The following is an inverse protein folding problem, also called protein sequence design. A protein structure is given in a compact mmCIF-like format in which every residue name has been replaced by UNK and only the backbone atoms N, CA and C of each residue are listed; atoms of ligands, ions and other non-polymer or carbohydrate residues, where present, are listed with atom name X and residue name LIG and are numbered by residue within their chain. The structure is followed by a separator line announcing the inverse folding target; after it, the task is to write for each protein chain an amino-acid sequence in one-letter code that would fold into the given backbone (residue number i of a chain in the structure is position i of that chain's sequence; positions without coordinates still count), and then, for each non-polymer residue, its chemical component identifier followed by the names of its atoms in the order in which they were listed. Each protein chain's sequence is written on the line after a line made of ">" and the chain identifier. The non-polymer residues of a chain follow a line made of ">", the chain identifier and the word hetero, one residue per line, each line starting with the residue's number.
data_IF_324450800555
#
_entry.id   IF_324450800555
#
_cell.length_a   1.000
_cell.length_b   1.000
_cell.length_c   1.000
_cell.angle_alpha   90.00
_cell.angle_beta   90.00
_cell.angle_gamma   90.00
#
_symmetry.space_group_name_H-M   'P 1'
#
loop_
_entity.id
_entity.type
_entity.pdbx_description
1 polymer ?
#
# COMPACT_ATOMS: atom_id res chain seq x y z
N UNK A 1 14.31 -3.05 -27.89
CA UNK A 1 13.75 -1.66 -26.71
C UNK A 1 13.57 -3.09 -25.95
N UNK A 2 14.46 -2.68 -24.60
CA UNK A 2 13.87 -3.45 -23.31
C UNK A 2 12.59 -2.82 -23.08
N UNK A 3 11.35 -3.67 -22.66
CA UNK A 3 10.02 -3.51 -21.90
C UNK A 3 10.50 -2.64 -20.70
N UNK A 4 10.44 -1.12 -20.83
CA UNK A 4 10.39 -0.51 -19.48
C UNK A 4 9.43 -0.64 -18.60
N UNK A 5 8.51 -1.29 -19.44
CA UNK A 5 6.79 -1.13 -18.37
C UNK A 5 6.66 -2.26 -17.54
N UNK A 6 6.63 -2.05 -15.98
CA UNK A 6 6.56 -2.69 -14.94
C UNK A 6 4.93 -2.36 -14.28
N UNK A 7 5.01 -3.83 -13.61
CA UNK A 7 3.14 -4.22 -13.38
C UNK A 7 3.61 -4.31 -12.02
N UNK A 8 2.61 -3.48 -10.70
CA UNK A 8 2.82 -4.31 -9.69
C UNK A 8 1.28 -3.79 -8.86
N UNK A 9 0.89 -4.94 -8.19
CA UNK A 9 0.06 -5.69 -7.05
C UNK A 9 0.15 -4.93 -5.79
N UNK A 10 -0.66 -4.11 -5.59
CA UNK A 10 -0.75 -4.37 -3.91
C UNK A 10 -1.88 -4.89 -3.42
N UNK A 11 -1.39 -5.46 -2.33
CA UNK A 11 -2.48 -6.34 -1.45
C UNK A 11 -2.36 -5.28 0.25
N UNK A 12 -4.02 -4.95 0.66
CA UNK A 12 -4.06 -4.84 2.45
C UNK A 12 -5.20 -6.59 2.08
N UNK A 13 -4.70 -6.72 3.57
CA UNK A 13 -5.24 -8.21 4.19
C UNK A 13 -6.42 -7.82 4.63
N UNK A 14 -7.50 -8.65 5.04
CA UNK A 14 -8.77 -8.36 5.47
C UNK A 14 -9.39 -9.64 4.81
N UNK A 15 -9.86 -10.38 5.86
CA UNK A 15 -11.03 -11.56 5.46
C UNK A 15 -12.29 -10.59 5.09
N UNK A 16 -12.98 -9.72 5.39
CA UNK A 16 -14.09 -9.22 4.79
C UNK A 16 -13.84 -8.13 3.47
N UNK A 17 -12.26 -7.43 3.76
CA UNK A 17 -12.32 -6.75 3.36
C UNK A 17 -10.74 -6.52 2.43
N UNK A 18 -10.76 -7.72 1.48
CA UNK A 18 -9.63 -8.01 0.85
C UNK A 18 -9.46 -7.20 -0.44
N UNK A 19 -8.57 -6.17 -0.25
CA UNK A 19 -7.97 -5.33 -0.99
C UNK A 19 -6.92 -5.13 -2.33
N UNK A 20 -7.19 -4.97 -3.34
CA UNK A 20 -6.18 -5.00 -3.81
C UNK A 20 -6.23 -3.49 -5.30
N UNK A 21 -4.65 -3.74 -5.06
CA UNK A 21 -4.77 -2.50 -6.82
C UNK A 21 -3.60 -2.74 -7.31
N UNK A 22 -3.64 -2.72 -9.09
CA UNK A 22 -2.95 -3.18 -9.91
C UNK A 22 -2.85 -1.89 -10.67
N UNK A 23 -1.11 -1.27 -10.67
CA UNK A 23 -0.81 -0.33 -11.89
C UNK A 23 0.07 -0.76 -12.34
N UNK A 24 -0.07 0.05 -13.68
CA UNK A 24 1.40 -0.39 -14.62
C UNK A 24 2.36 1.54 -14.66
N UNK A 25 3.42 0.83 -14.43
CA UNK A 25 4.72 2.07 -14.57
C UNK A 25 5.72 1.76 -16.10
N UNK A 26 5.82 3.17 -16.29
CA UNK A 26 7.09 3.19 -16.92
C UNK A 26 8.59 3.37 -15.82
N UNK A 27 9.27 2.21 -15.37
CA UNK A 27 10.50 2.34 -14.87
C UNK A 27 11.43 3.31 -14.90
N UNK A 28 11.63 3.80 -16.27
CA UNK A 28 12.60 4.40 -16.66
C UNK A 28 11.88 6.22 -15.47
N UNK A 29 10.75 6.75 -16.13
CA UNK A 29 9.60 7.65 -15.84
C UNK A 29 9.97 8.02 -14.14
N UNK A 30 10.54 7.08 -13.61
CA UNK A 30 10.71 6.96 -11.79
C UNK A 30 12.44 6.98 -11.46
N UNK A 31 13.29 6.56 -12.53
CA UNK A 31 14.50 6.67 -12.25
C UNK A 31 15.36 7.90 -12.47
N UNK A 32 14.73 8.43 -13.24
CA UNK A 32 14.97 9.96 -13.82
C UNK A 32 14.54 10.95 -13.02
N UNK A 33 13.68 11.09 -11.97
CA UNK A 33 13.33 11.88 -11.00
C UNK A 33 14.75 12.17 -10.00
N UNK A 34 15.43 13.11 -9.37
CA UNK A 34 16.38 13.72 -8.91
C UNK A 34 15.80 13.06 -7.40
N UNK A 35 16.09 12.80 -6.59
CA UNK A 35 16.06 13.31 -5.59
C UNK A 35 16.60 14.04 -4.18
N UNK A 36 16.42 14.41 -3.08
CA UNK A 36 17.21 14.93 -2.17
C UNK A 36 17.60 14.69 -1.42
N UNK A 37 18.69 15.59 0.11
CA UNK A 37 19.19 14.87 1.06
C UNK A 37 17.88 14.81 1.96
N UNK A 38 18.46 13.65 2.49
CA UNK A 38 17.21 13.06 3.75
C UNK A 38 16.90 13.74 4.73
N UNK A 39 17.55 15.10 5.15
CA UNK A 39 17.71 15.83 6.36
C UNK A 39 16.85 16.97 6.15
N UNK A 40 16.83 17.54 4.42
CA UNK A 40 15.62 18.46 4.17
C UNK A 40 14.36 18.00 3.17
N UNK A 41 13.92 16.49 3.75
CA UNK A 41 12.84 15.62 3.11
C UNK A 41 11.69 16.22 4.11
N UNK A 42 11.41 15.98 5.38
CA UNK A 42 10.39 16.65 6.12
C UNK A 42 10.52 17.61 7.08
N UNK A 43 9.84 18.28 7.54
CA UNK A 43 9.75 18.92 8.82
C UNK A 43 9.48 17.86 10.05
N UNK A 44 9.97 18.72 11.33
CA UNK A 44 10.08 17.71 12.53
C UNK A 44 8.99 17.07 12.68
N UNK A 45 7.33 17.82 12.33
CA UNK A 45 6.26 17.45 12.33
C UNK A 45 6.02 15.96 11.20
N UNK A 46 7.02 15.64 10.37
CA UNK A 46 6.89 14.46 9.53
C UNK A 46 6.20 14.45 7.96
N UNK A 47 5.44 15.98 8.01
CA UNK A 47 5.57 16.31 6.94
C UNK A 47 6.41 16.91 6.27
N UNK A 48 6.12 16.16 4.81
CA UNK A 48 7.66 16.66 3.60
C UNK A 48 7.16 17.71 3.38
N UNK A 49 8.91 18.65 3.36
CA UNK A 49 8.82 19.72 2.80
C UNK A 49 8.19 20.21 1.40
N UNK A 50 8.23 21.45 1.33
CA UNK A 50 7.63 21.52 -0.55
C UNK A 50 8.61 20.94 -1.64
N UNK A 51 9.35 21.20 -1.02
CA UNK A 51 10.80 20.75 -2.40
C UNK A 51 10.50 19.04 -2.48
N UNK A 52 10.48 18.35 -1.42
CA UNK A 52 9.91 17.08 -1.15
C UNK A 52 8.84 16.50 -1.64
N UNK A 53 7.72 17.45 -1.24
CA UNK A 53 6.01 16.68 -1.98
C UNK A 53 6.47 17.25 -3.26
N UNK A 54 7.34 17.88 -4.09
CA UNK A 54 7.17 17.96 -5.37
C UNK A 54 7.76 16.56 -6.02
N UNK A 55 8.69 16.60 -5.14
CA UNK A 55 9.38 14.93 -5.56
C UNK A 55 7.73 13.71 -5.41
N UNK A 56 7.91 13.53 -4.39
CA UNK A 56 6.49 12.82 -3.80
C UNK A 56 5.57 12.85 -4.96
N UNK A 57 5.07 13.95 -5.58
CA UNK A 57 3.77 14.37 -6.62
C UNK A 57 4.41 13.91 -7.70
N UNK A 58 5.89 14.07 -8.27
CA UNK A 58 6.27 13.27 -9.38
C UNK A 58 6.05 11.95 -9.59
N UNK A 59 6.40 11.23 -8.30
CA UNK A 59 6.41 9.82 -8.31
C UNK A 59 4.70 9.01 -8.39
N UNK A 60 3.85 10.22 -7.57
CA UNK A 60 2.78 9.85 -7.24
C UNK A 60 1.32 9.92 -8.79
N UNK A 61 2.50 10.78 -9.97
CA UNK A 61 1.83 11.39 -11.34
C UNK A 61 2.09 10.24 -12.31
N UNK A 62 3.22 9.92 -11.52
CA UNK A 62 4.02 7.97 -12.66
C UNK A 62 2.98 6.60 -12.87
N UNK A 63 2.35 6.29 -13.52
CA UNK A 63 1.60 5.09 -13.53
C UNK A 63 0.47 5.63 -14.13
N UNK A 64 -0.45 4.34 -14.65
CA UNK A 64 -1.81 3.92 -14.86
C UNK A 64 -2.16 3.00 -14.33
N UNK A 65 -3.54 3.02 -13.85
CA UNK A 65 -4.03 2.15 -13.14
C UNK A 65 -4.95 0.94 -13.86
N UNK A 66 -4.47 -0.25 -13.59
CA UNK A 66 -5.11 -1.68 -14.43
C UNK A 66 -6.63 -1.89 -13.18
N UNK A 67 -6.81 -1.73 -12.29
CA UNK A 67 -7.64 -2.45 -11.79
C UNK A 67 -7.41 -2.35 -9.80
N UNK A 68 -9.09 -2.27 -9.64
CA UNK A 68 -9.02 -1.84 -7.80
C UNK A 68 -9.96 -2.49 -7.67
N UNK A 69 -9.77 -3.71 -6.62
CA UNK A 69 -11.08 -4.39 -6.22
C UNK A 69 -10.92 -4.33 -4.52
N UNK A 70 -11.85 -4.85 -3.96
CA UNK A 70 -12.32 -5.18 -2.77
C UNK A 70 -13.49 -6.06 -2.46
N UNK A 71 -12.44 -7.57 -2.16
CA UNK A 71 -13.73 -8.80 -1.71
C UNK A 71 -13.62 -9.14 -0.48
N UNK A 72 -15.32 -9.89 -0.56
CA UNK A 72 -15.20 -10.05 0.79
C UNK A 72 -15.21 -11.76 1.33
N UNK A 73 -14.19 -12.70 1.52
CA UNK A 73 -13.59 -13.86 1.68
C UNK A 73 -14.72 -14.28 2.84
N UNK A 74 -15.79 -13.60 3.33
CA UNK A 74 -16.34 -14.72 4.00
C UNK A 74 -17.61 -14.61 3.97
N UNK A 75 -18.20 -15.36 2.22
CA UNK A 75 -19.06 -15.99 1.56
C UNK A 75 -19.54 -17.27 1.39
N UNK A 76 -20.19 -17.43 2.76
CA UNK A 76 -20.92 -18.90 2.81
C UNK A 76 -20.23 -19.79 3.74
N UNK A 77 -19.59 -18.71 4.87
CA UNK A 77 -18.41 -19.01 5.79
C UNK A 77 -19.38 -19.23 7.34
N UNK A 78 -18.94 -20.18 8.17
CA UNK A 78 -19.26 -20.17 9.30
C UNK A 78 -18.81 -19.34 10.18
N UNK A 79 -19.77 -18.01 10.08
CA UNK A 79 -18.93 -16.95 11.11
C UNK A 79 -19.33 -17.16 12.44
N UNK A 80 -19.41 -18.30 13.43
CA UNK A 80 -18.85 -18.98 14.96
C UNK A 80 -17.58 -18.77 15.06
N UNK A 81 -16.84 -19.45 14.10
CA UNK A 81 -15.57 -20.30 13.81
C UNK A 81 -14.38 -18.67 14.26
N UNK A 82 -13.73 -19.01 14.63
CA UNK A 82 -12.74 -18.16 14.65
C UNK A 82 -11.87 -17.80 13.37
N UNK A 83 -11.25 -18.60 12.56
CA UNK A 83 -11.67 -18.82 11.03
C UNK A 83 -11.98 -20.11 10.54
N UNK A 84 -12.55 -19.70 9.87
CA UNK A 84 -13.19 -20.93 8.80
C UNK A 84 -12.32 -21.04 7.86
N UNK A 85 -11.95 -22.71 7.70
CA UNK A 85 -10.91 -22.82 6.24
C UNK A 85 -11.70 -22.59 5.02
N UNK A 86 -13.10 -22.54 4.65
CA UNK A 86 -13.52 -22.16 3.82
C UNK A 86 -13.16 -20.26 3.61
N UNK A 87 -12.47 -19.87 4.54
CA UNK A 87 -12.26 -18.42 4.41
C UNK A 87 -10.89 -18.37 3.53
N UNK A 88 -10.12 -19.79 3.35
CA UNK A 88 -8.47 -20.05 2.92
C UNK A 88 -9.14 -20.39 1.49
N UNK A 89 -9.82 -20.97 1.41
CA UNK A 89 -10.44 -21.67 0.28
C UNK A 89 -11.10 -20.80 -1.00
N UNK A 90 -12.23 -19.86 -0.51
CA UNK A 90 -12.24 -18.43 -0.83
C UNK A 90 -11.00 -17.53 -1.44
N UNK A 91 -10.17 -17.33 -0.24
CA UNK A 91 -9.14 -16.47 -0.87
C UNK A 91 -8.06 -17.35 -1.93
N UNK A 92 -8.34 -18.40 -2.17
CA UNK A 92 -7.65 -19.18 -3.46
C UNK A 92 -7.95 -19.37 -4.38
N UNK A 93 -9.24 -19.34 -4.43
CA UNK A 93 -10.22 -19.22 -5.50
C UNK A 93 -10.19 -17.41 -6.36
N UNK A 94 -10.26 -16.63 -5.25
CA UNK A 94 -10.06 -15.00 -5.53
C UNK A 94 -8.94 -15.07 -6.24
N UNK A 95 -7.75 -15.29 -6.18
CA UNK A 95 -6.75 -15.42 -6.33
C UNK A 95 -6.68 -15.86 -7.61
N UNK A 96 -7.45 -17.35 -8.12
CA UNK A 96 -7.13 -17.80 -9.14
C UNK A 96 -8.01 -16.76 -10.50
N UNK A 97 -9.46 -17.07 -9.63
CA UNK A 97 -10.04 -15.79 -10.65
C UNK A 97 -9.40 -14.85 -11.18
N UNK A 98 -8.23 -13.86 -10.71
CA UNK A 98 -7.41 -12.68 -11.24
C UNK A 98 -6.33 -13.43 -11.77
N UNK A 99 -5.73 -14.30 -12.07
CA UNK A 99 -4.25 -14.71 -12.36
C UNK A 99 -3.73 -14.35 -13.38
N UNK A 100 -4.64 -13.95 -14.43
CA UNK A 100 -4.14 -13.50 -15.66
C UNK A 100 -4.01 -12.11 -15.56
N UNK A 101 -4.18 -10.90 -14.30
CA UNK A 101 -3.53 -10.26 -13.90
C UNK A 101 -2.23 -10.05 -13.17
N UNK A 102 -2.20 -11.31 -12.10
CA UNK A 102 -1.04 -11.67 -11.40
C UNK A 102 0.04 -12.27 -12.31
N UNK A 103 -0.35 -12.83 -13.60
CA UNK A 103 0.69 -13.24 -14.34
C UNK A 103 1.66 -12.31 -14.76
N UNK A 104 0.92 -11.23 -15.83
CA UNK A 104 1.50 -9.68 -15.99
C UNK A 104 2.05 -9.35 -14.78
N UNK A 105 1.87 -9.14 -13.46
CA UNK A 105 2.38 -8.23 -12.78
C UNK A 105 4.21 -8.57 -12.38
N UNK A 106 4.79 -8.12 -12.34
CA UNK A 106 6.30 -8.09 -12.01
C UNK A 106 6.65 -8.04 -10.38
N UNK A 107 5.60 -7.10 -9.95
CA UNK A 107 6.03 -7.06 -8.57
C UNK A 107 4.77 -7.58 -7.60
N UNK A 108 4.64 -8.16 -6.52
CA UNK A 108 3.52 -8.33 -5.66
C UNK A 108 3.92 -7.35 -4.02
N UNK A 109 3.19 -6.16 -3.71
CA UNK A 109 3.49 -5.76 -2.16
C UNK A 109 2.17 -6.47 -1.35
N UNK A 110 2.82 -6.82 -0.72
CA UNK A 110 1.88 -7.52 0.49
C UNK A 110 1.99 -6.60 1.75
N UNK A 111 0.43 -6.10 2.62
CA UNK A 111 0.96 -5.23 3.76
C UNK A 111 0.94 -6.79 4.73
N UNK A 112 2.18 -5.99 5.48
CA UNK A 112 2.76 -6.88 7.11
C UNK A 112 1.45 -6.50 7.93
N UNK A 113 0.87 -7.85 8.42
CA UNK A 113 0.02 -7.89 9.51
C UNK A 113 1.02 -7.38 10.60
N UNK A 114 0.83 -6.65 11.27
CA UNK A 114 1.93 -5.89 12.61
C UNK A 114 1.23 -6.46 13.77
N UNK A 115 2.47 -7.81 14.30
CA UNK A 115 1.96 -8.08 15.51
C UNK A 115 2.84 -7.81 16.99
N UNK A 116 2.24 -6.09 17.56
CA UNK A 116 2.50 -5.82 18.70
C UNK A 116 1.97 -6.24 19.78
N UNK A 117 3.23 -6.71 20.60
CA UNK A 117 2.78 -6.91 22.23
C UNK A 117 1.56 -7.88 22.14
N UNK A 118 0.54 -7.93 23.20
CA UNK A 118 -0.85 -8.46 22.76
C UNK A 118 -1.65 -8.38 22.10
N UNK A 119 -1.39 -7.30 21.21
CA UNK A 119 -2.65 -7.21 20.06
C UNK A 119 -2.26 -8.17 19.46
N UNK A 120 -2.15 -9.41 18.79
CA UNK A 120 -2.42 -10.14 17.40
C UNK A 120 -3.24 -10.14 16.95
N UNK A 121 -3.63 -9.38 15.73
CA UNK A 121 -4.66 -9.98 14.68
C UNK A 121 -3.81 -11.78 13.94
N UNK A 122 -4.24 -12.35 14.58
CA UNK A 122 -3.38 -14.04 13.75
C UNK A 122 -4.11 -14.36 12.89
N UNK A 123 -5.48 -13.82 12.86
CA UNK A 123 -6.40 -13.98 11.04
C UNK A 123 -5.55 -13.61 10.58
N UNK A 124 -5.44 -12.08 10.47
CA UNK A 124 -4.59 -11.56 9.32
C UNK A 124 -3.83 -11.62 8.68
N UNK A 125 -2.89 -12.39 9.92
CA UNK A 125 -1.43 -12.77 9.68
C UNK A 125 -1.40 -14.30 9.00
N UNK A 126 -2.33 -15.06 9.77
CA UNK A 126 -3.17 -16.64 8.44
C UNK A 126 -3.35 -15.72 7.00
N UNK A 127 -4.04 -15.07 6.81
CA UNK A 127 -3.73 -14.58 5.35
C UNK A 127 -3.19 -14.05 4.73
N UNK A 128 -2.29 -12.99 5.43
CA UNK A 128 -1.04 -12.88 4.93
C UNK A 128 -0.06 -13.55 4.27
N UNK A 129 0.14 -14.64 5.09
CA UNK A 129 0.83 -15.81 4.99
C UNK A 129 0.24 -17.00 3.50
N UNK A 130 -0.95 -16.77 3.98
CA UNK A 130 -1.83 -17.67 2.77
C UNK A 130 -1.71 -16.88 1.42
N UNK A 131 -1.72 -15.51 1.81
CA UNK A 131 -1.32 -14.65 0.16
C UNK A 131 -0.56 -14.92 -0.44
N UNK A 132 0.92 -14.78 0.46
CA UNK A 132 2.45 -14.89 -0.04
C UNK A 132 2.42 -16.60 -0.51
N UNK A 133 2.27 -17.31 0.23
CA UNK A 133 2.61 -18.82 0.06
C UNK A 133 2.21 -18.97 -1.80
N UNK A 134 0.48 -18.55 -2.02
CA UNK A 134 0.03 -18.73 -3.48
C UNK A 134 0.73 -18.27 -3.96
N UNK A 135 1.29 -16.70 -4.13
CA UNK A 135 2.71 -16.29 -5.09
C UNK A 135 4.09 -16.76 -5.18
N UNK A 136 3.95 -17.17 -4.06
CA UNK A 136 5.34 -17.75 -4.19
C UNK A 136 5.51 -19.27 -4.49
N UNK A 137 4.67 -19.87 -4.52
CA UNK A 137 4.19 -21.77 -5.37
C UNK A 137 4.50 -21.41 -6.39
N UNK A 138 3.07 -20.42 -6.73
CA UNK A 138 2.78 -20.69 -8.67
C UNK A 138 4.02 -19.84 -9.46
N UNK A 139 4.49 -18.57 -8.58
CA UNK A 139 5.46 -17.65 -9.72
C UNK A 139 6.89 -18.06 -8.87
N UNK A 140 7.16 -18.79 -8.12
CA UNK A 140 8.81 -19.22 -7.58
C UNK A 140 9.59 -17.74 -7.48
N UNK A 141 10.63 -17.50 -8.20
CA UNK A 141 11.34 -16.40 -8.18
C UNK A 141 11.09 -15.49 -8.93
N UNK A 142 10.37 -15.72 -10.47
CA UNK A 142 9.83 -14.84 -11.53
C UNK A 142 9.57 -13.55 -11.05
N UNK A 143 8.57 -13.49 -10.12
CA UNK A 143 8.15 -12.12 -9.29
C UNK A 143 8.37 -11.87 -8.53
N UNK A 144 8.81 -10.34 -7.88
CA UNK A 144 9.41 -9.78 -6.23
C UNK A 144 8.27 -9.99 -5.33
N UNK A 145 8.41 -10.92 -4.64
CA UNK A 145 7.54 -10.55 -3.43
C UNK A 145 8.21 -9.87 -2.41
N UNK A 146 7.25 -8.97 -1.99
CA UNK A 146 7.61 -7.79 -1.04
C UNK A 146 6.63 -7.54 -0.11
N UNK A 147 7.03 -8.11 1.15
CA UNK A 147 5.68 -7.84 2.62
C UNK A 147 6.30 -6.60 3.32
N UNK A 148 4.91 -5.22 2.46
CA UNK A 148 5.49 -4.37 3.01
C UNK A 148 5.07 -3.74 4.51
N UNK A 149 6.09 -3.06 4.95
CA UNK A 149 5.99 -2.25 6.24
C UNK A 149 4.42 -1.18 6.19
N UNK A 150 3.52 -1.55 6.79
CA UNK A 150 2.07 -0.71 7.16
C UNK A 150 2.64 0.74 7.46
N UNK A 151 3.88 1.04 7.96
CA UNK A 151 4.21 2.50 8.63
C UNK A 151 4.80 3.21 7.41
N UNK A 152 5.07 2.33 6.36
CA UNK A 152 6.11 3.24 5.32
C UNK A 152 5.02 4.16 4.73
N UNK A 153 3.74 3.29 4.30
CA UNK A 153 2.98 4.37 3.13
C UNK A 153 2.73 5.89 3.95
N UNK A 154 3.00 5.92 5.39
CA UNK A 154 2.47 7.37 6.16
C UNK A 154 3.72 7.81 6.28
N UNK A 155 4.99 7.72 5.95
CA UNK A 155 6.27 8.27 6.96
C UNK A 155 5.97 8.75 5.22
N UNK A 156 6.73 8.00 4.22
CA UNK A 156 7.22 8.34 3.20
C UNK A 156 6.25 9.40 2.44
N UNK A 157 4.79 9.09 2.12
CA UNK A 157 4.19 10.45 1.90
C UNK A 157 3.85 12.02 2.67
N UNK A 158 4.50 11.46 4.23
CA UNK A 158 4.55 12.77 5.02
C UNK A 158 3.05 12.73 5.63
N UNK A 159 2.51 11.82 6.10
CA UNK A 159 1.38 11.57 7.33
C UNK A 159 1.89 12.61 8.44
N UNK A 160 1.03 14.12 8.83
CA UNK A 160 1.66 14.70 10.08
C UNK A 160 1.39 13.72 11.45
N UNK A 161 2.05 14.07 12.17
CA UNK A 161 2.92 13.40 13.82
C UNK A 161 1.92 14.53 14.43
N UNK A 162 1.97 14.21 15.81
CA UNK A 162 1.05 14.77 16.75
C UNK A 162 2.31 15.50 17.65
N UNK A 163 2.67 16.52 17.73
CA UNK A 163 3.41 17.37 18.60
C UNK A 163 3.12 16.77 20.38
N UNK A 164 3.81 16.33 21.46
CA UNK A 164 4.04 15.88 22.77
C UNK A 164 5.01 16.66 23.46
N UNK A 165 4.37 17.22 24.45
CA UNK A 165 5.51 17.68 25.78
C UNK A 165 5.45 16.70 26.68
N UNK A 166 6.92 16.58 27.02
CA UNK A 166 7.03 15.33 27.55
C UNK A 166 7.06 16.06 28.91
N UNK A 167 6.99 14.92 30.11
CA UNK A 167 7.39 15.45 31.51
C UNK A 167 8.25 16.37 31.91
N UNK A 168 9.71 16.13 30.82
CA UNK A 168 10.88 16.95 31.50
C UNK A 168 10.89 18.42 30.45
N UNK A 169 9.94 18.88 29.74
CA UNK A 169 9.61 19.80 28.76
C UNK A 169 9.97 19.63 27.66
N UNK A 170 10.65 18.73 27.15
CA UNK A 170 11.21 17.96 25.62
C UNK A 170 9.99 17.80 24.68
N UNK A 171 10.34 18.31 23.76
CA UNK A 171 9.25 18.43 22.24
C UNK A 171 9.32 17.00 21.61
N UNK A 172 8.42 16.25 21.33
CA UNK A 172 8.70 15.27 20.75
C UNK A 172 7.39 14.50 19.69
N UNK A 173 7.34 14.24 18.43
CA UNK A 173 6.47 13.57 17.51
C UNK A 173 6.13 12.11 17.23
N UNK A 174 5.22 11.89 17.64
CA UNK A 174 3.81 10.78 17.94
C UNK A 174 3.24 10.76 16.84
N UNK A 175 3.73 9.62 15.78
CA UNK A 175 2.48 9.26 14.88
C UNK A 175 0.87 9.15 15.50
N UNK A 176 0.14 9.99 14.38
CA UNK A 176 -1.51 9.92 14.50
C UNK A 176 -1.94 8.49 14.93
N UNK A 177 -2.78 8.44 15.84
CA UNK A 177 -3.56 6.73 16.37
C UNK A 177 -4.46 6.88 15.12
N UNK A 178 -4.35 5.54 14.97
CA UNK A 178 -4.83 4.40 13.96
C UNK A 178 -6.65 4.90 13.06
N UNK A 179 -6.82 5.61 13.64
CA UNK A 179 -8.54 6.01 13.04
C UNK A 179 -8.01 7.37 12.37
N UNK A 180 -7.25 8.34 12.96
CA UNK A 180 -6.73 9.23 12.28
C UNK A 180 -5.93 8.97 10.99
N UNK A 181 -5.08 8.24 10.62
CA UNK A 181 -4.31 7.49 9.71
C UNK A 181 -5.43 6.88 8.49
N UNK A 182 -6.23 6.23 8.93
CA UNK A 182 -7.33 5.88 8.20
C UNK A 182 -7.87 6.60 7.29
N UNK A 183 -8.56 7.68 8.24
CA UNK A 183 -8.81 9.11 7.62
C UNK A 183 -8.01 9.87 6.63
N UNK A 184 -6.63 10.13 6.87
CA UNK A 184 -5.28 10.95 6.37
C UNK A 184 -5.27 9.80 4.95
N UNK A 185 -5.04 8.20 4.88
CA UNK A 185 -5.13 7.70 3.54
C UNK A 185 -5.73 7.57 2.86
N UNK A 186 -7.28 8.07 3.12
CA UNK A 186 -8.75 8.30 2.29
C UNK A 186 -8.44 10.18 1.71
N UNK A 187 -7.80 10.60 2.46
CA UNK A 187 -7.34 12.05 2.01
C UNK A 187 -6.37 11.76 0.97
N UNK A 188 -5.90 11.39 1.19
CA UNK A 188 -4.24 11.57 0.61
C UNK A 188 -4.21 10.21 -0.90
N UNK A 189 -4.84 9.40 -0.82
CA UNK A 189 -5.52 8.34 -1.86
C UNK A 189 -6.37 9.79 -3.08
N UNK A 190 -7.04 10.26 -2.33
CA UNK A 190 -7.90 11.30 -3.38
C UNK A 190 -7.07 12.02 -3.99
N UNK A 191 -5.98 12.94 -3.19
CA UNK A 191 -5.22 14.32 -3.74
C UNK A 191 -4.32 13.54 -4.85
N UNK A 192 -3.74 12.05 -4.60
CA UNK A 192 -3.18 11.56 -5.35
C UNK A 192 -4.24 11.40 -7.22
N UNK A 193 -5.33 10.21 -7.08
CA UNK A 193 -6.04 10.85 -7.71
C UNK A 193 -6.76 11.53 -8.41
N UNK A 194 -7.06 12.92 -7.43
CA UNK A 194 -7.37 14.26 -8.10
C UNK A 194 -6.68 15.15 -8.98
N UNK A 195 -5.21 14.15 -8.79
CA UNK A 195 -3.59 14.87 -9.63
C UNK A 195 -3.48 14.24 -10.63
N UNK A 196 -3.94 12.52 -10.71
CA UNK A 196 -4.10 12.23 -12.32
C UNK A 196 -5.28 11.86 -12.78
N UNK A 197 -6.21 12.98 -12.43
CA UNK A 197 -7.66 12.73 -13.07
C UNK A 197 -8.02 11.41 -13.75
N UNK A 198 -7.99 10.81 -12.28
CA UNK A 198 -8.64 9.31 -12.14
C UNK A 198 -10.05 9.22 -11.58
N UNK A 199 -10.92 9.64 -12.19
CA UNK A 199 -12.48 10.20 -11.97
C UNK A 199 -13.01 9.13 -11.89
N UNK A 200 -13.11 7.58 -12.53
CA UNK A 200 -13.54 6.52 -11.92
C UNK A 200 -12.88 5.77 -10.65
N UNK A 201 -11.64 5.59 -10.26
CA UNK A 201 -11.01 5.82 -9.33
C UNK A 201 -11.79 5.94 -8.51
N UNK A 202 -11.83 7.83 -8.26
CA UNK A 202 -12.94 8.45 -7.25
C UNK A 202 -13.70 8.05 -7.06
N UNK A 203 -14.54 7.81 -8.35
CA UNK A 203 -16.23 7.05 -7.87
C UNK A 203 -16.73 5.70 -7.67
N UNK A 204 -15.26 4.49 -7.84
CA UNK A 204 -15.65 3.79 -7.00
C UNK A 204 -15.53 3.70 -5.39
N UNK A 205 -14.13 4.45 -4.79
CA UNK A 205 -14.08 4.90 -3.75
C UNK A 205 -14.97 5.66 -3.42
N UNK A 206 -15.67 6.34 -3.86
CA UNK A 206 -16.82 7.47 -3.08
C UNK A 206 -17.96 6.73 -2.87
N UNK A 207 -18.48 5.20 -3.19
CA UNK A 207 -19.63 4.55 -3.21
C UNK A 207 -19.44 3.51 -2.28
N UNK A 208 -17.79 2.78 -1.91
CA UNK A 208 -17.84 2.39 -0.77
C UNK A 208 -17.28 2.22 0.09
N UNK A 209 -18.53 1.45 0.89
CA UNK A 209 -18.70 1.39 2.62
C UNK A 209 -16.94 1.77 3.19
N UNK A 210 -15.98 1.25 2.73
CA UNK A 210 -14.70 0.67 2.81
C UNK A 210 -13.84 1.71 2.79
N UNK A 211 -14.19 2.54 2.41
CA UNK A 211 -12.96 3.59 1.60
C UNK A 211 -11.19 3.73 2.10
N UNK A 212 -11.10 3.26 3.19
CA UNK A 212 -9.69 3.32 4.28
C UNK A 212 -9.18 1.96 3.79
N UNK A 213 -9.84 0.61 3.12
CA UNK A 213 -8.89 -0.49 2.63
C UNK A 213 -8.72 0.04 1.52
N UNK A 214 -9.48 -0.22 0.38
CA UNK A 214 -9.01 0.72 -0.94
C UNK A 214 -8.25 2.02 -1.19
N UNK A 215 -7.97 2.81 -0.31
CA UNK A 215 -7.17 3.93 -0.27
C UNK A 215 -5.79 3.40 0.29
N UNK A 216 -5.65 2.42 1.27
CA UNK A 216 -4.55 1.70 1.65
C UNK A 216 -3.65 1.28 0.71
N UNK A 217 -4.09 0.53 -0.03
CA UNK A 217 -3.62 0.04 -1.21
C UNK A 217 -2.90 0.69 -2.70
N UNK A 218 -3.65 1.79 -2.36
CA UNK A 218 -3.40 2.77 -3.30
C UNK A 218 -1.96 3.39 -2.81
N UNK A 219 -2.02 4.29 -1.71
CA UNK A 219 -1.11 4.60 -0.56
C UNK A 219 0.42 4.07 -0.55
N UNK A 220 0.06 2.52 -0.17
CA UNK A 220 1.03 1.48 -0.11
C UNK A 220 2.18 1.42 -1.16
N UNK A 221 1.06 1.20 -2.56
CA UNK A 221 1.77 1.21 -3.81
C UNK A 221 2.85 2.65 -4.13
N UNK A 222 2.23 3.94 -3.79
CA UNK A 222 2.60 5.07 -4.69
C UNK A 222 4.24 5.27 -3.30
N UNK A 223 4.00 4.51 -2.18
CA UNK A 223 4.72 4.53 -0.80
C UNK A 223 6.10 3.88 -1.38
N UNK A 224 5.92 2.32 -2.19
CA UNK A 224 6.54 1.61 -2.45
C UNK A 224 7.58 2.12 -3.82
N UNK A 225 6.65 3.04 -4.62
CA UNK A 225 7.80 3.38 -6.26
C UNK A 225 8.66 3.88 -5.46
N UNK A 226 7.94 5.25 -4.63
CA UNK A 226 9.67 6.08 -4.52
C UNK A 226 10.50 5.27 -3.49
N UNK A 227 10.22 4.47 -2.61
CA UNK A 227 11.56 3.81 -1.71
C UNK A 227 12.05 2.78 -2.67
N UNK A 228 11.64 2.02 -3.48
CA UNK A 228 12.12 1.33 -4.56
C UNK A 228 12.80 2.34 -5.95
N UNK A 229 12.41 2.86 -6.65
CA UNK A 229 12.97 3.51 -7.80
C UNK A 229 13.57 5.15 -7.66
N UNK A 230 13.24 6.04 -6.38
CA UNK A 230 13.64 6.83 -6.12
C UNK A 230 14.68 7.20 -4.98
N UNK A 231 14.38 6.31 -3.98
CA UNK A 231 15.12 6.15 -2.44
C UNK A 231 16.20 5.63 -3.07
N UNK A 232 16.85 4.39 -3.67
CA UNK A 232 17.56 3.58 -3.79
C UNK A 232 18.68 3.98 -4.83
N UNK A 233 18.41 5.10 -5.82
CA UNK A 233 19.40 5.96 -6.51
C UNK A 233 20.17 7.13 -5.86
N UNK A 234 20.25 7.24 -4.07
CA UNK A 234 21.05 8.06 -3.66
C UNK A 234 22.44 7.17 -3.58
N UNK A 235 22.37 6.18 -3.78
CA UNK A 235 23.89 5.14 -3.40
C UNK A 235 24.34 4.51 -4.89
N UNK A 236 24.35 5.23 -5.77
CA UNK A 236 25.16 5.58 -7.09
C UNK A 236 25.45 7.07 -7.03
#
# INVERSE_FOLDING_TARGET
>A
MENNTIWIASFDIGKKNFSFYIEEIDKQDLIEIQNIKKCDRYEPSGVATPEFQKIIDNVCRKGHKILLENKDLTENTDNSKYLDDLVMYNLTEMLDKYSEYWDQCDIILIEKQMSFGKIRNTMAIRLEHHTWSYFSIKYGIEKKLVVFMAYHKTQVLGAEKIEVKTKSGKIRYKAVKKPARKKWAIKEAKRILTMREDDDTLGVIAISKKKDDLSDVIVQLQAYKYLEFVEQNLHL
#
